data_IF_274758004863
#
_entry.id   IF_274758004863
#
_cell.length_a   1.000
_cell.length_b   1.000
_cell.length_c   1.000
_cell.angle_alpha   90.00
_cell.angle_beta   90.00
_cell.angle_gamma   90.00
#
_symmetry.space_group_name_H-M   'P 1'
#
loop_
_entity.id
_entity.type
_entity.pdbx_description
1 polymer ?
#
# COMPACT_ATOMS: atom_id res chain seq x y z
N UNK A 1 -30.80 -12.69 4.61
CA UNK A 1 -30.00 -13.96 4.14
C UNK A 1 -28.97 -14.08 2.99
N UNK A 2 -27.99 -13.33 3.32
CA UNK A 2 -26.89 -13.29 1.70
C UNK A 2 -26.82 -14.86 1.93
N UNK A 3 -26.74 -15.91 0.58
CA UNK A 3 -26.07 -17.12 0.19
C UNK A 3 -24.82 -16.94 1.46
N UNK A 4 -24.62 -18.06 2.08
CA UNK A 4 -23.27 -18.16 2.82
C UNK A 4 -22.24 -18.59 1.35
N UNK A 5 -21.66 -17.53 1.74
CA UNK A 5 -20.53 -18.07 0.21
C UNK A 5 -19.50 -19.30 0.46
N UNK A 6 -19.58 -20.17 0.07
CA UNK A 6 -18.24 -21.34 0.74
C UNK A 6 -17.05 -20.75 0.21
N UNK A 7 -15.95 -20.44 0.77
CA UNK A 7 -14.95 -20.26 0.62
C UNK A 7 -13.83 -21.48 -0.64
N UNK A 8 -12.99 -20.54 -1.27
CA UNK A 8 -12.43 -21.62 -2.01
C UNK A 8 -11.48 -22.52 -1.66
N UNK A 9 -11.05 -23.74 -1.26
CA UNK A 9 -10.19 -24.61 -1.08
C UNK A 9 -9.58 -26.01 -1.16
N UNK A 10 -9.87 -25.52 -2.92
CA UNK A 10 -8.91 -26.05 -3.98
C UNK A 10 -7.67 -25.57 -4.28
N UNK A 11 -6.49 -26.33 -3.67
CA UNK A 11 -5.37 -25.71 -4.51
C UNK A 11 -5.04 -25.75 -6.37
N UNK A 12 -4.79 -24.35 -6.46
CA UNK A 12 -4.85 -23.78 -7.97
C UNK A 12 -3.17 -24.43 -8.23
N UNK A 13 -3.68 -25.21 -9.33
CA UNK A 13 -2.01 -25.59 -10.23
C UNK A 13 -1.50 -24.71 -10.93
N UNK A 14 -2.22 -23.32 -11.56
CA UNK A 14 -1.68 -22.37 -12.14
C UNK A 14 -1.59 -20.92 -11.75
N UNK A 15 -0.79 -20.10 -12.18
CA UNK A 15 -0.59 -18.57 -11.71
C UNK A 15 -1.60 -18.13 -11.98
N UNK A 16 -2.36 -17.06 -11.25
CA UNK A 16 -3.57 -16.34 -11.84
C UNK A 16 -3.01 -14.91 -12.22
N UNK A 17 -4.04 -14.03 -12.65
CA UNK A 17 -3.37 -12.76 -13.41
C UNK A 17 -4.38 -11.61 -12.01
N UNK A 18 -3.38 -10.23 -12.45
CA UNK A 18 -3.93 -9.66 -11.07
C UNK A 18 -5.47 -9.38 -11.15
N UNK A 19 -5.86 -9.67 -12.03
CA UNK A 19 -7.57 -9.24 -12.02
C UNK A 19 -8.63 -10.80 -11.45
N UNK A 20 -8.15 -11.48 -11.57
CA UNK A 20 -8.40 -13.16 -10.90
C UNK A 20 -8.72 -12.99 -9.62
N UNK A 21 -7.27 -12.41 -8.87
CA UNK A 21 -6.98 -12.82 -7.44
C UNK A 21 -7.28 -11.09 -6.90
N UNK A 22 -8.06 -10.64 -7.40
CA UNK A 22 -8.08 -9.04 -6.83
C UNK A 22 -9.26 -9.24 -6.70
N UNK A 23 -10.56 -9.45 -7.45
CA UNK A 23 -11.71 -9.41 -7.78
C UNK A 23 -12.02 -9.64 -5.95
N UNK A 24 -12.88 -8.53 -5.51
CA UNK A 24 -13.23 -8.23 -3.85
C UNK A 24 -12.45 -8.42 -2.88
N UNK A 25 -11.12 -8.23 -3.17
CA UNK A 25 -9.82 -8.19 -2.32
C UNK A 25 -9.97 -6.62 -1.32
N UNK A 26 -11.13 -6.06 -1.67
CA UNK A 26 -11.59 -5.05 -0.59
C UNK A 26 -12.58 -5.22 -0.30
N UNK A 27 -13.35 -6.07 -0.11
CA UNK A 27 -14.70 -6.55 0.65
C UNK A 27 -14.75 -5.92 2.34
N UNK A 28 -13.14 -6.31 2.83
CA UNK A 28 -12.79 -5.69 3.92
C UNK A 28 -12.36 -4.56 4.40
N UNK A 29 -12.31 -3.79 3.56
CA UNK A 29 -11.62 -2.27 3.13
C UNK A 29 -12.04 -1.75 4.14
N UNK A 30 -11.60 -0.48 4.28
CA UNK A 30 -12.17 0.45 5.44
C UNK A 30 -12.63 1.84 4.17
N UNK A 31 -13.68 2.24 4.19
CA UNK A 31 -14.34 2.83 3.58
C UNK A 31 -14.22 4.20 3.08
N UNK A 32 -14.63 4.64 2.04
CA UNK A 32 -14.16 6.09 1.30
C UNK A 32 -14.33 7.08 2.17
N UNK A 33 -13.72 8.24 2.12
CA UNK A 33 -14.01 9.25 3.59
C UNK A 33 -14.04 10.48 2.44
N UNK A 34 -15.38 11.30 2.98
CA UNK A 34 -15.69 12.60 2.33
C UNK A 34 -14.70 13.73 2.76
N UNK A 35 -14.08 13.47 3.87
CA UNK A 35 -13.69 14.17 4.82
C UNK A 35 -12.33 15.24 4.59
N UNK A 36 -11.69 14.91 3.44
CA UNK A 36 -10.65 15.72 2.45
C UNK A 36 -11.29 16.89 2.08
N UNK A 37 -12.66 17.10 1.40
CA UNK A 37 -13.58 17.70 0.58
C UNK A 37 -13.44 19.31 1.12
N UNK A 38 -12.62 20.12 0.17
CA UNK A 38 -12.40 21.31 0.56
C UNK A 38 -10.87 21.95 1.43
N UNK A 39 -10.32 21.00 1.72
CA UNK A 39 -8.70 20.93 2.19
C UNK A 39 -7.91 21.26 1.31
N UNK A 40 -6.76 21.68 1.92
CA UNK A 40 -5.82 21.79 1.21
C UNK A 40 -4.51 21.46 2.01
N UNK A 41 -3.50 20.96 1.50
CA UNK A 41 -2.26 20.58 2.20
C UNK A 41 -1.50 20.71 1.18
N UNK A 42 -0.05 21.30 2.21
CA UNK A 42 1.00 21.36 1.51
C UNK A 42 2.15 20.37 2.20
N UNK A 43 3.07 19.60 1.19
CA UNK A 43 4.02 18.23 1.84
C UNK A 43 5.34 19.12 1.64
N UNK A 44 6.34 19.68 2.65
CA UNK A 44 7.76 20.18 2.40
C UNK A 44 8.62 18.67 2.36
N UNK A 45 9.05 17.85 1.77
CA UNK A 45 9.40 16.66 1.62
C UNK A 45 11.07 17.19 2.37
N UNK A 46 12.02 15.94 2.99
CA UNK A 46 13.20 15.36 3.29
C UNK A 46 14.42 16.24 2.36
N UNK A 47 14.29 15.74 1.33
CA UNK A 47 15.02 16.00 0.00
C UNK A 47 14.99 17.68 -0.53
N UNK A 48 14.15 18.53 0.36
CA UNK A 48 13.04 19.99 -0.01
C UNK A 48 12.38 19.90 -1.23
N UNK A 49 12.20 18.69 -2.00
CA UNK A 49 10.93 18.40 -2.71
C UNK A 49 9.51 19.09 -1.91
N UNK A 50 8.89 19.92 -3.18
CA UNK A 50 7.42 20.39 -2.53
C UNK A 50 6.19 19.37 -3.26
N UNK A 51 5.37 18.98 -2.27
CA UNK A 51 3.99 18.48 -2.86
C UNK A 51 2.62 19.48 -2.42
N UNK A 52 1.96 19.52 -3.30
CA UNK A 52 0.49 20.47 -2.95
C UNK A 52 -0.31 19.47 -3.16
N UNK A 53 -1.40 19.74 -2.33
CA UNK A 53 -2.80 18.51 -2.84
C UNK A 53 -3.98 19.38 -2.47
N UNK A 54 -4.95 20.05 -3.14
CA UNK A 54 -6.10 20.76 -2.85
C UNK A 54 -7.68 19.78 -2.95
N UNK A 55 -8.06 19.24 -2.14
CA UNK A 55 -9.20 18.17 -2.45
C UNK A 55 -10.73 18.96 -2.56
N UNK A 56 -11.33 18.43 -3.41
CA UNK A 56 -12.13 19.14 -4.14
C UNK A 56 -13.42 18.36 -3.61
N UNK A 57 -14.48 18.58 -4.23
CA UNK A 57 -15.83 17.68 -3.62
C UNK A 57 -15.83 16.68 -4.93
N UNK A 58 -16.22 15.55 -4.44
CA UNK A 58 -16.52 14.47 -5.78
C UNK A 58 -15.41 13.69 -5.90
N UNK A 59 -14.79 13.49 -4.70
CA UNK A 59 -13.57 12.70 -5.13
C UNK A 59 -12.44 13.08 -5.87
N UNK A 60 -12.20 14.36 -5.98
CA UNK A 60 -11.08 14.78 -6.78
C UNK A 60 -9.86 15.63 -6.25
N UNK A 61 -8.63 15.78 -6.96
CA UNK A 61 -7.67 16.17 -6.28
C UNK A 61 -6.65 16.91 -7.65
N UNK A 62 -6.70 18.53 -7.05
CA UNK A 62 -5.48 19.22 -8.09
C UNK A 62 -4.41 19.07 -7.08
N UNK A 63 -3.36 18.70 -7.90
CA UNK A 63 -1.82 18.06 -7.09
C UNK A 63 -1.08 18.71 -8.15
N UNK A 64 0.61 19.48 -7.32
CA UNK A 64 1.24 19.36 -7.76
C UNK A 64 2.45 19.24 -6.94
N UNK A 65 3.82 18.52 -7.63
CA UNK A 65 4.95 18.05 -7.13
C UNK A 65 6.18 18.91 -7.71
N UNK A 66 7.00 19.39 -7.41
CA UNK A 66 8.48 19.96 -7.21
C UNK A 66 9.54 19.34 -6.61
N UNK A 67 10.76 19.52 -7.22
CA UNK A 67 12.25 19.27 -6.47
C UNK A 67 12.17 17.56 -6.86
N UNK A 68 11.20 17.06 -7.60
CA UNK A 68 11.41 15.42 -7.64
C UNK A 68 11.89 15.10 -8.97
N UNK A 69 11.87 14.22 -9.08
CA UNK A 69 12.23 13.42 -10.68
C UNK A 69 10.69 12.99 -11.13
N UNK A 70 9.71 12.48 -10.41
CA UNK A 70 8.48 12.20 -10.61
C UNK A 70 7.59 13.43 -10.62
N UNK A 71 8.02 14.46 -10.40
CA UNK A 71 7.61 16.02 -10.49
C UNK A 71 6.59 16.23 -11.69
N UNK A 72 5.30 17.24 -11.29
CA UNK A 72 4.21 17.32 -12.32
C UNK A 72 3.18 18.10 -11.65
N UNK A 73 1.87 18.47 -12.52
CA UNK A 73 1.03 18.40 -11.90
C UNK A 73 -0.64 18.36 -12.36
N UNK A 74 -1.73 18.38 -11.95
CA UNK A 74 -3.05 17.49 -13.01
C UNK A 74 -3.86 17.83 -11.51
N UNK A 75 -5.36 17.53 -12.38
CA UNK A 75 -6.39 16.83 -11.47
C UNK A 75 -6.86 15.70 -11.73
N UNK A 76 -6.89 15.31 -10.79
CA UNK A 76 -7.10 13.40 -10.67
C UNK A 76 -8.31 13.25 -9.51
N UNK A 77 -9.26 11.86 -9.58
CA UNK A 77 -9.97 11.28 -9.31
C UNK A 77 -8.98 10.79 -8.06
N UNK A 78 -9.60 10.93 -6.65
CA UNK A 78 -8.98 10.04 -5.57
C UNK A 78 -9.70 8.99 -5.32
N UNK A 79 -9.07 7.75 -4.70
CA UNK A 79 -9.55 7.23 -3.37
C UNK A 79 -9.18 7.08 -1.92
N UNK A 80 -9.83 7.91 -1.10
CA UNK A 80 -9.15 8.44 0.27
C UNK A 80 -9.74 7.67 0.87
N UNK A 81 -9.07 7.32 2.44
CA UNK A 81 -9.47 6.69 3.37
C UNK A 81 -9.25 7.49 4.82
N UNK A 82 -10.23 7.41 5.84
CA UNK A 82 -9.47 7.73 7.00
C UNK A 82 -9.20 6.51 7.78
N UNK A 83 -7.89 7.20 8.08
CA UNK A 83 -7.03 5.99 8.85
C UNK A 83 -6.30 6.31 10.21
N UNK A 84 -6.02 5.89 11.09
CA UNK A 84 -5.66 6.20 12.52
C UNK A 84 -6.09 7.11 13.52
N UNK A 85 -5.48 7.81 14.38
CA UNK A 85 -6.02 8.58 15.15
C UNK A 85 -6.23 10.25 13.88
N UNK A 86 -7.05 10.49 12.88
CA UNK A 86 -7.12 11.68 12.27
C UNK A 86 -6.17 11.71 10.96
N UNK A 87 -5.89 10.77 10.80
CA UNK A 87 -4.66 10.39 9.29
C UNK A 87 -5.65 10.49 7.97
N UNK A 88 -4.72 10.68 6.86
CA UNK A 88 -5.56 10.07 5.80
C UNK A 88 -4.42 9.03 4.99
N UNK A 89 -5.13 8.11 4.35
CA UNK A 89 -4.52 7.78 3.55
C UNK A 89 -5.24 7.98 1.98
N UNK A 90 -4.23 8.18 1.09
CA UNK A 90 -5.39 9.05 -0.43
C UNK A 90 -4.07 8.33 -1.38
N UNK A 91 -4.55 7.66 -2.58
CA UNK A 91 -4.12 7.11 -3.95
C UNK A 91 -4.59 7.86 -4.91
N UNK A 92 -4.05 8.20 -6.74
CA UNK A 92 -4.79 8.17 -7.46
C UNK A 92 -3.47 7.89 -8.32
N UNK A 93 -4.08 7.51 -9.82
CA UNK A 93 -3.40 7.33 -10.76
C UNK A 93 -2.93 8.50 -11.42
N UNK A 94 -2.09 8.42 -12.34
CA UNK A 94 -1.08 9.98 -13.17
C UNK A 94 -2.22 9.79 -14.50
N UNK A 95 -3.05 10.84 -14.71
CA UNK A 95 -3.71 9.99 -16.19
C UNK A 95 -2.76 10.36 -17.61
N UNK A 96 -2.01 11.83 -17.48
CA UNK A 96 -0.92 11.84 -17.96
C UNK A 96 0.46 10.69 -18.37
N UNK A 97 0.12 10.13 -16.94
CA UNK A 97 1.33 8.93 -17.14
C UNK A 97 1.22 7.86 -16.83
N UNK A 98 0.02 7.14 -17.03
CA UNK A 98 -1.14 6.15 -16.61
C UNK A 98 0.08 4.83 -15.95
N UNK A 99 1.44 4.85 -16.33
CA UNK A 99 1.88 3.82 -15.53
C UNK A 99 2.25 4.34 -14.40
N UNK A 100 2.03 5.45 -13.66
CA UNK A 100 2.28 6.22 -12.37
C UNK A 100 1.47 6.20 -11.59
N UNK A 101 1.32 5.89 -10.20
CA UNK A 101 0.63 6.43 -9.07
C UNK A 101 1.11 6.64 -8.30
N UNK A 102 0.60 8.32 -6.91
CA UNK A 102 1.26 8.83 -6.05
C UNK A 102 0.10 8.26 -4.73
N UNK A 103 0.84 7.43 -3.90
CA UNK A 103 0.04 7.39 -2.36
C UNK A 103 0.39 8.67 -1.64
N UNK A 104 -0.27 9.36 -1.27
CA UNK A 104 -0.14 10.02 -0.03
C UNK A 104 -1.04 9.11 1.38
N UNK A 105 -0.15 9.51 2.32
CA UNK A 105 -0.31 8.88 3.87
C UNK A 105 0.27 9.78 4.41
N UNK A 106 -0.94 10.57 5.22
CA UNK A 106 -0.42 11.68 6.13
C UNK A 106 -1.50 12.08 7.16
N UNK A 107 -1.07 13.24 8.48
CA UNK A 107 -2.16 12.94 9.64
C UNK A 107 -1.74 14.97 9.52
N UNK A 108 -2.33 15.47 9.36
CA UNK A 108 -2.75 17.13 9.00
C UNK A 108 -2.21 18.28 10.28
N UNK A 109 -2.74 16.99 11.39
CA UNK A 109 -2.44 17.98 12.79
C UNK A 109 -1.45 17.83 13.11
N UNK A 110 -0.93 16.24 13.58
CA UNK A 110 0.60 16.05 14.14
C UNK A 110 1.79 16.59 12.76
N UNK A 111 1.66 16.55 11.56
CA UNK A 111 2.15 17.25 10.83
C UNK A 111 3.43 16.18 9.86
N UNK A 112 2.91 15.14 10.28
CA UNK A 112 3.86 14.20 9.30
C UNK A 112 3.04 13.71 7.67
N UNK A 113 3.97 13.03 6.97
CA UNK A 113 3.16 12.75 5.43
C UNK A 113 4.29 11.57 5.51
N UNK A 114 3.81 10.58 4.40
CA UNK A 114 4.96 9.84 3.85
C UNK A 114 4.34 9.41 2.41
N UNK A 115 4.92 9.79 1.60
CA UNK A 115 4.27 9.83 -0.61
C UNK A 115 5.00 8.58 -0.46
N UNK A 116 4.49 7.70 -1.59
CA UNK A 116 5.07 6.87 -2.33
C UNK A 116 4.24 7.27 -3.62
N UNK A 117 5.59 7.17 -4.79
CA UNK A 117 5.36 7.46 -5.69
C UNK A 117 5.75 5.75 -6.75
N UNK A 118 4.85 5.35 -7.32
CA UNK A 118 4.98 3.52 -7.91
C UNK A 118 4.98 3.83 -9.56
N UNK A 119 5.56 3.51 -10.04
CA UNK A 119 5.94 3.23 -11.63
C UNK A 119 5.75 2.04 -11.44
N UNK A 120 5.29 1.34 -13.09
CA UNK A 120 5.48 0.33 -14.04
C UNK A 120 6.50 0.67 -15.23
N UNK A 121 7.62 -0.49 -15.40
CA UNK A 121 8.54 -0.03 -15.98
C UNK A 121 8.49 -0.63 -17.07
N UNK A 122 8.68 -0.36 -18.06
CA UNK A 122 9.05 -1.14 -19.73
C UNK A 122 9.46 -2.30 -19.54
N UNK A 123 8.60 -3.60 -20.69
CA UNK A 123 8.88 -4.30 -20.80
C UNK A 123 10.78 -5.04 -20.30
N UNK A 124 11.55 -3.62 -21.02
CA UNK A 124 13.01 -4.28 -21.17
C UNK A 124 14.04 -3.84 -19.81
N UNK A 125 12.76 -3.48 -18.49
CA UNK A 125 13.13 -3.09 -17.45
C UNK A 125 14.91 -3.62 -16.98
N UNK A 126 15.77 -2.81 -16.13
CA UNK A 126 16.95 -3.30 -15.49
C UNK A 126 16.75 -3.48 -14.16
N UNK A 127 15.34 -2.70 -13.38
CA UNK A 127 14.84 -2.86 -12.12
C UNK A 127 15.30 -4.28 -11.49
N UNK A 128 14.85 -4.17 -10.22
CA UNK A 128 14.62 -5.92 -9.04
C UNK A 128 13.61 -6.27 -10.00
N UNK A 129 12.29 -5.45 -9.98
CA UNK A 129 11.00 -6.01 -10.28
C UNK A 129 10.50 -4.58 -11.68
N UNK A 130 9.68 -4.97 -11.99
CA UNK A 130 8.86 -4.20 -13.19
C UNK A 130 8.08 -2.74 -12.20
N UNK A 131 7.67 -3.25 -11.50
CA UNK A 131 7.01 -2.03 -10.70
C UNK A 131 7.77 -1.80 -9.50
N UNK A 132 8.02 -0.28 -9.46
CA UNK A 132 9.47 -0.07 -8.99
C UNK A 132 8.44 1.19 -7.71
N UNK A 133 9.16 1.28 -6.52
CA UNK A 133 8.76 2.57 -5.92
C UNK A 133 9.28 3.36 -4.88
N UNK A 134 9.32 4.58 -4.68
CA UNK A 134 10.11 5.88 -4.24
C UNK A 134 9.55 6.37 -2.87
N UNK A 135 9.89 6.85 -1.87
CA UNK A 135 9.66 6.92 -0.80
C UNK A 135 9.66 8.20 -0.21
N UNK A 136 9.20 9.41 -0.03
CA UNK A 136 8.99 10.72 0.49
C UNK A 136 8.38 11.34 1.70
N UNK A 137 9.36 10.92 2.72
CA UNK A 137 9.10 11.54 3.92
C UNK A 137 9.00 13.25 4.18
N UNK A 138 8.13 13.62 4.67
CA UNK A 138 7.56 14.96 4.44
C UNK A 138 6.96 15.24 6.09
N UNK A 139 7.07 16.86 5.87
CA UNK A 139 6.25 17.68 7.04
C UNK A 139 4.85 18.54 6.51
N UNK A 140 3.65 18.37 6.68
CA UNK A 140 2.59 18.98 6.42
C UNK A 140 2.01 20.35 6.81
N UNK A 141 1.98 21.42 5.65
CA UNK A 141 1.71 22.16 6.28
C UNK A 141 2.65 23.58 7.20
N UNK A 142 4.23 23.16 7.02
CA UNK A 142 4.93 23.81 7.87
C UNK A 142 5.51 23.07 9.32
N UNK A 143 4.90 22.28 9.49
CA UNK A 143 4.60 21.90 10.81
C UNK A 143 6.24 21.09 10.84
N UNK A 144 6.97 21.55 12.18
CA UNK A 144 8.53 21.49 12.18
C UNK A 144 9.16 20.26 13.53
N UNK A 145 7.64 20.20 14.54
CA UNK A 145 8.55 19.63 15.96
C UNK A 145 7.43 18.37 15.57
N UNK A 146 8.04 17.49 14.57
CA UNK A 146 7.41 16.13 14.51
C UNK A 146 8.13 15.29 13.88
N UNK A 147 7.77 13.81 14.18
CA UNK A 147 8.58 12.58 13.75
C UNK A 147 8.48 12.29 12.80
N UNK A 148 9.13 12.23 12.07
CA UNK A 148 8.84 12.13 10.33
C UNK A 148 8.81 10.40 10.01
N UNK A 149 8.20 10.14 9.11
CA UNK A 149 7.97 8.32 8.78
C UNK A 149 9.09 8.00 8.75
N UNK A 150 10.05 6.78 8.90
CA UNK A 150 11.52 6.50 8.32
C UNK A 150 11.28 4.92 8.81
N UNK A 151 12.19 4.32 7.64
CA UNK A 151 12.04 2.73 7.66
C UNK A 151 11.90 2.37 8.34
N UNK A 152 11.70 0.86 8.85
CA UNK A 152 11.51 0.06 10.29
C UNK A 152 11.34 -1.24 9.91
N UNK A 153 12.08 -2.07 11.03
CA UNK A 153 12.07 -3.39 10.82
C UNK A 153 11.39 -3.98 11.95
N UNK A 154 10.30 -3.20 12.93
CA UNK A 154 9.04 -3.77 13.82
C UNK A 154 8.04 -5.38 13.31
N UNK A 155 8.31 -5.30 11.47
CA UNK A 155 7.54 -6.47 11.50
C UNK A 155 8.16 -7.41 11.27
N UNK A 156 9.66 -7.52 11.03
CA UNK A 156 10.26 -8.96 11.40
C UNK A 156 10.37 -9.85 12.17
N UNK A 157 9.54 -10.60 12.01
CA UNK A 157 9.51 -11.69 12.56
C UNK A 157 8.17 -12.42 12.92
N UNK A 158 7.34 -11.55 12.63
CA UNK A 158 5.88 -11.19 12.61
C UNK A 158 4.97 -12.33 11.62
N UNK A 159 4.28 -13.02 12.03
CA UNK A 159 3.28 -13.47 11.34
C UNK A 159 1.98 -13.33 10.85
N UNK A 160 1.48 -12.76 9.99
CA UNK A 160 -0.11 -12.33 10.23
C UNK A 160 -0.47 -12.57 8.82
N UNK A 161 -1.93 -12.98 9.13
CA UNK A 161 -3.43 -13.48 8.64
C UNK A 161 -3.85 -11.81 8.05
N UNK A 162 -4.52 -11.94 6.62
CA UNK A 162 -5.22 -10.78 6.05
C UNK A 162 -6.13 -11.35 5.46
N UNK A 163 -7.17 -11.51 6.41
CA UNK A 163 -9.17 -11.24 5.88
C UNK A 163 -9.14 -10.48 4.93
N UNK A 164 -9.54 -10.53 3.61
CA UNK A 164 -9.93 -9.77 2.56
C UNK A 164 -11.12 -9.58 2.54
N UNK A 165 -12.01 -10.91 2.22
CA UNK A 165 -13.02 -11.54 2.67
C UNK A 165 -13.19 -12.73 2.77
N UNK A 166 -14.43 -13.33 2.63
CA UNK A 166 -14.33 -14.93 2.49
C UNK A 166 -13.93 -15.77 1.76
N UNK A 167 -13.78 -15.16 1.13
CA UNK A 167 -13.01 -15.87 -0.66
C UNK A 167 -11.38 -15.42 -0.86
N UNK A 168 -11.05 -14.72 0.30
CA UNK A 168 -9.40 -14.08 0.75
C UNK A 168 -8.77 -14.37 1.74
N UNK A 169 -7.68 -15.37 1.80
CA UNK A 169 -7.09 -15.23 3.17
C UNK A 169 -5.90 -15.55 2.78
N UNK A 170 -4.56 -14.27 3.54
CA UNK A 170 -3.15 -14.29 2.75
C UNK A 170 -2.57 -14.78 4.27
N UNK A 171 -1.37 -15.02 4.22
CA UNK A 171 -0.48 -14.99 5.45
C UNK A 171 0.70 -13.93 5.54
N UNK A 172 0.85 -13.22 5.70
CA UNK A 172 2.53 -12.90 5.36
C UNK A 172 2.98 -13.21 6.65
N UNK A 173 4.64 -13.31 6.37
CA UNK A 173 5.52 -13.87 7.27
C UNK A 173 6.66 -12.70 6.59
N UNK A 174 7.01 -11.91 7.58
CA UNK A 174 7.94 -10.43 7.33
C UNK A 174 9.23 -11.46 7.57
N UNK A 175 10.02 -11.29 7.29
CA UNK A 175 11.48 -12.01 7.08
C UNK A 175 12.73 -11.29 6.92
N UNK A 176 12.66 -10.05 6.97
CA UNK A 176 14.06 -8.99 6.35
C UNK A 176 13.66 -7.83 6.23
N UNK A 177 14.61 -6.89 6.24
CA UNK A 177 14.67 -5.65 5.87
C UNK A 177 14.04 -5.45 4.50
N UNK A 178 13.97 -6.13 3.55
CA UNK A 178 13.64 -6.75 2.19
C UNK A 178 13.29 -7.44 1.37
N UNK A 179 12.88 -8.30 2.28
CA UNK A 179 11.97 -9.11 2.08
C UNK A 179 10.78 -10.29 3.00
N UNK A 180 9.73 -10.96 2.46
CA UNK A 180 8.65 -11.37 3.54
C UNK A 180 8.14 -12.32 2.05
N UNK A 181 7.69 -13.21 2.33
CA UNK A 181 6.45 -14.42 2.17
C UNK A 181 5.03 -13.98 2.17
N UNK A 182 4.23 -13.76 1.29
CA UNK A 182 2.86 -14.15 0.64
C UNK A 182 2.78 -15.72 0.58
N UNK A 183 1.66 -16.13 1.59
CA UNK A 183 0.52 -17.54 1.05
C UNK A 183 -0.77 -17.32 0.89
N UNK A 184 -1.24 -17.95 -0.05
CA UNK A 184 -2.81 -17.72 -0.17
C UNK A 184 -3.49 -19.42 0.66
N UNK A 185 -3.86 -18.77 1.70
CA UNK A 185 -4.54 -19.81 2.39
C UNK A 185 -6.25 -19.92 2.18
N UNK A 186 -6.92 -19.19 1.59
CA UNK A 186 -8.80 -18.89 0.49
C UNK A 186 -7.99 -18.12 -0.35
N UNK A 187 -8.66 -19.17 -1.45
CA UNK A 187 -8.81 -17.73 -2.58
C UNK A 187 -7.93 -18.51 -4.17
N UNK A 188 -8.06 -17.97 -5.21
CA UNK A 188 -7.93 -18.19 -6.76
C UNK A 188 -6.56 -18.78 -6.81
N UNK A 189 -5.52 -17.92 -5.61
CA UNK A 189 -4.18 -18.32 -5.81
C UNK A 189 -4.18 -19.62 -4.24
N UNK A 190 -4.99 -20.33 -4.02
CA UNK A 190 -4.68 -21.52 -2.71
C UNK A 190 -3.50 -21.80 -2.99
N UNK A 191 -2.77 -22.13 -1.71
CA UNK A 191 -1.70 -22.96 -1.97
C UNK A 191 -0.18 -22.02 -2.55
N UNK A 192 -0.69 -21.58 -3.12
CA UNK A 192 0.78 -20.25 -3.91
C UNK A 192 1.67 -19.50 -2.48
N UNK A 193 2.42 -19.25 -2.79
CA UNK A 193 3.17 -18.53 -1.83
C UNK A 193 4.75 -17.79 -2.60
N UNK A 194 4.86 -16.73 -2.39
CA UNK A 194 6.29 -16.51 -2.85
C UNK A 194 6.98 -15.52 -2.16
N UNK A 195 8.31 -15.61 -2.07
CA UNK A 195 9.17 -14.64 -1.30
C UNK A 195 9.25 -13.39 -2.38
N UNK A 196 8.97 -12.35 -1.73
CA UNK A 196 8.89 -10.99 -2.66
C UNK A 196 9.53 -10.00 -2.03
N UNK A 197 10.06 -9.00 -3.02
CA UNK A 197 10.76 -7.65 -2.31
C UNK A 197 10.01 -6.96 -1.54
N UNK A 198 10.31 -6.39 -0.93
CA UNK A 198 9.14 -5.30 0.23
C UNK A 198 10.24 -4.33 0.74
N UNK A 199 9.31 -3.21 1.38
CA UNK A 199 9.68 -2.17 2.24
C UNK A 199 8.67 -1.70 3.01
N UNK A 200 9.11 -1.57 4.54
CA UNK A 200 8.28 -0.99 5.67
C UNK A 200 8.49 0.03 6.19
N UNK A 201 7.94 1.37 6.00
CA UNK A 201 7.80 2.52 7.00
C UNK A 201 6.82 2.08 7.99
N UNK A 202 7.76 2.75 9.06
CA UNK A 202 6.74 3.47 10.22
C UNK A 202 6.16 4.46 10.28
N UNK A 203 4.79 4.62 10.41
CA UNK A 203 4.48 6.45 10.33
C UNK A 203 4.22 6.71 12.12
N UNK A 204 3.79 5.95 12.72
CA UNK A 204 3.60 5.81 14.49
C UNK A 204 2.92 4.71 14.98
N UNK A 205 3.60 4.60 16.23
CA UNK A 205 3.46 2.98 16.92
C UNK A 205 2.32 2.38 16.46
N UNK A 206 2.53 0.90 15.70
CA UNK A 206 1.42 -0.03 15.51
C UNK A 206 0.82 0.73 14.47
N UNK A 207 1.22 1.38 13.53
CA UNK A 207 0.89 2.36 12.21
C UNK A 207 2.18 2.21 11.33
N UNK A 208 1.90 1.30 10.23
CA UNK A 208 2.88 0.83 9.05
C UNK A 208 2.13 0.80 7.93
N UNK A 209 3.17 1.78 7.35
CA UNK A 209 3.04 1.53 5.37
C UNK A 209 3.93 -0.04 4.97
N UNK A 210 3.50 -0.94 4.58
CA UNK A 210 3.79 -1.67 3.85
C UNK A 210 3.84 -2.09 2.23
N UNK A 211 4.86 -2.07 1.24
CA UNK A 211 4.84 -2.62 -0.15
C UNK A 211 5.37 -3.59 -0.50
N UNK A 212 5.01 -4.25 -0.70
CA UNK A 212 5.83 -5.34 -1.50
C UNK A 212 5.48 -5.55 -3.41
N UNK A 213 6.83 -5.98 -4.10
CA UNK A 213 6.79 -5.65 -5.07
C UNK A 213 6.90 -7.48 -5.90
N UNK A 214 5.73 -7.65 -6.59
CA UNK A 214 5.91 -9.12 -7.32
C UNK A 214 7.08 -9.28 -8.16
N UNK A 215 7.83 -10.12 -8.20
CA UNK A 215 8.35 -10.62 -9.40
C UNK A 215 8.30 -11.32 -10.58
N UNK A 216 7.46 -11.74 -10.73
CA UNK A 216 6.80 -13.07 -11.37
C UNK A 216 5.44 -12.30 -11.95
N UNK A 217 4.44 -11.51 -11.37
CA UNK A 217 3.39 -10.77 -12.09
C UNK A 217 3.54 -9.68 -11.39
N UNK A 218 3.89 -8.80 -12.63
CA UNK A 218 4.41 -7.15 -12.21
C UNK A 218 3.43 -6.28 -11.94
N UNK A 219 3.16 -6.48 -10.59
CA UNK A 219 2.32 -5.58 -9.16
C UNK A 219 2.97 -5.39 -8.38
N UNK A 220 2.87 -3.70 -7.76
CA UNK A 220 3.37 -3.56 -6.62
C UNK A 220 2.40 -2.79 -5.68
N UNK A 221 2.49 -2.59 -4.76
CA UNK A 221 1.39 -2.27 -3.69
C UNK A 221 1.76 -1.47 -2.60
N UNK A 222 0.95 -0.70 -2.22
CA UNK A 222 0.94 0.22 -0.80
C UNK A 222 -0.10 0.17 0.07
N UNK A 223 0.48 -0.72 0.98
CA UNK A 223 -0.75 -0.82 2.21
C UNK A 223 -0.59 -0.23 3.75
N UNK A 224 -1.32 0.31 4.12
CA UNK A 224 -1.36 0.79 5.54
C UNK A 224 -2.09 -0.38 6.45
N UNK A 225 -0.94 -0.67 7.53
CA UNK A 225 -1.35 -1.53 8.49
C UNK A 225 -1.74 -1.01 9.56
N UNK A 226 -2.86 -0.66 10.06
CA UNK A 226 -2.66 -0.25 11.49
C UNK A 226 -3.13 -1.41 12.43
N UNK A 227 -2.06 -1.88 13.10
CA UNK A 227 -2.03 -3.13 14.20
C UNK A 227 -2.89 -2.50 15.23
N UNK A 228 -3.42 -1.50 15.65
CA UNK A 228 -4.14 -1.43 16.83
C UNK A 228 -5.13 -1.45 16.55
N UNK A 229 -5.84 -1.29 15.08
CA UNK A 229 -7.38 -0.94 14.83
C UNK A 229 -7.57 -2.71 14.56
N UNK A 230 -6.73 -3.53 14.32
CA UNK A 230 -6.69 -4.41 13.49
C UNK A 230 -7.31 -4.45 12.20
N UNK A 231 -6.61 -3.63 11.36
CA UNK A 231 -7.01 -3.07 10.17
C UNK A 231 -6.35 -2.46 9.12
N UNK A 232 -6.29 -3.29 8.03
CA UNK A 232 -5.30 -2.81 6.61
C UNK A 232 -6.65 -1.78 5.50
N UNK A 233 -5.88 -0.94 4.99
CA UNK A 233 -6.39 -0.32 3.70
C UNK A 233 -4.90 -0.11 2.57
N UNK A 234 -5.38 0.19 1.39
CA UNK A 234 -3.98 -0.24 0.28
C UNK A 234 -4.71 -0.29 -1.13
N UNK A 235 -3.21 -0.28 -1.73
CA UNK A 235 -3.60 -1.00 -3.39
C UNK A 235 -2.74 -1.84 -3.78
N UNK A 236 -3.23 -2.15 -4.81
CA UNK A 236 -2.15 -2.73 -5.97
C UNK A 236 -2.69 -2.52 -7.20
N UNK A 237 -1.31 -1.75 -7.82
CA UNK A 237 -0.97 -1.23 -9.09
C UNK A 237 0.08 -2.43 -9.86
N UNK A 238 -0.57 -2.41 -11.24
CA UNK A 238 -0.01 -3.22 -11.76
C UNK A 238 -1.01 -4.03 -13.21
N UNK A 239 0.08 -4.39 -14.34
CA UNK A 239 -1.10 -5.62 -14.94
C UNK A 239 -1.68 -6.35 -15.13
N UNK A 240 -2.95 -6.35 -16.01
CA UNK A 240 -3.86 -7.39 -15.77
C UNK A 240 -3.67 -8.07 -17.40
N UNK A 241 -3.79 -9.47 -17.37
CA UNK A 241 -3.43 -10.65 -18.27
C UNK A 241 -3.39 -9.83 -19.66
N UNK A 242 -4.40 -8.89 -19.94
CA UNK A 242 -4.48 -8.05 -21.54
C UNK A 242 -3.44 -6.81 -21.82
N UNK A 243 -2.59 -6.99 -20.66
CA UNK A 243 -1.43 -6.21 -20.29
C UNK A 243 -1.98 -4.52 -20.40
N UNK A 244 -3.30 -4.03 -19.55
CA UNK A 244 -3.82 -2.72 -19.54
C UNK A 244 -3.49 -2.89 -17.63
N UNK A 245 -3.19 -1.29 -17.93
CA UNK A 245 -3.04 -0.93 -16.13
C UNK A 245 -3.96 -0.80 -15.31
N UNK A 246 -3.96 -1.17 -13.93
CA UNK A 246 -4.87 -0.99 -13.21
C UNK A 246 -4.22 -0.62 -11.82
N UNK A 247 -5.00 0.16 -11.01
CA UNK A 247 -4.70 0.70 -9.89
C UNK A 247 -5.84 0.27 -8.52
N UNK A 248 -6.17 -0.58 -7.91
CA UNK A 248 -7.24 -1.25 -7.51
C UNK A 248 -6.76 -1.59 -5.98
N UNK A 249 -8.13 -1.11 -5.29
CA UNK A 249 -8.25 -0.76 -3.98
C UNK A 249 -7.98 -2.48 -3.28
N UNK A 250 -7.81 -2.43 -2.14
CA UNK A 250 -7.34 -3.60 -1.26
C UNK A 250 -7.90 -3.02 0.07
N UNK A 251 -8.08 -4.19 1.12
CA UNK A 251 -8.16 -4.02 2.36
C UNK A 251 -8.89 -4.80 3.17
N UNK A 252 -8.24 -5.39 4.62
CA UNK A 252 -8.61 -6.85 5.13
C UNK A 252 -8.65 -6.71 6.63
N UNK A 253 -9.02 -7.43 7.32
CA UNK A 253 -9.19 -7.51 8.73
C UNK A 253 -7.59 -7.94 9.09
N UNK A 254 -6.88 -7.84 9.96
CA UNK A 254 -5.37 -7.73 10.36
C UNK A 254 -5.59 -9.19 11.79
N UNK A 255 -5.29 -10.25 11.40
CA UNK A 255 -5.42 -11.22 12.76
C UNK A 255 -3.82 -11.57 12.86
N UNK A 256 -3.25 -11.16 13.72
CA UNK A 256 -1.97 -11.81 14.45
C UNK A 256 -2.45 -13.23 14.74
N UNK A 257 -0.99 -13.97 14.36
CA UNK A 257 -1.35 -15.32 14.20
C UNK A 257 0.03 -15.88 14.71
N UNK A 258 1.53 -15.65 14.82
CA UNK A 258 2.44 -15.96 15.40
C UNK A 258 3.91 -14.82 15.28
N UNK A 259 4.91 -15.35 16.14
CA UNK A 259 5.96 -14.76 16.00
C UNK A 259 7.34 -15.64 15.97
N UNK A 260 8.46 -14.81 15.26
CA UNK A 260 10.00 -15.70 15.51
C UNK A 260 10.59 -14.93 16.05
N UNK A 261 11.16 -15.01 17.13
CA UNK A 261 11.85 -14.40 17.61
C UNK A 261 13.59 -14.99 17.55
N UNK A 262 14.06 -13.83 16.66
CA UNK A 262 15.35 -13.88 16.21
C UNK A 262 16.64 -13.43 17.48
N UNK A 263 16.13 -12.32 18.39
CA UNK A 263 16.93 -11.78 18.91
C UNK A 263 17.97 -12.86 20.44
N UNK A 264 17.66 -14.38 20.09
CA UNK A 264 18.33 -15.62 20.78
C UNK A 264 19.13 -15.94 20.06
N UNK A 265 19.42 -15.70 18.69
CA UNK A 265 20.18 -16.62 17.64
C UNK A 265 20.79 -15.63 16.52
N UNK A 266 20.33 -15.13 15.79
CA UNK A 266 21.13 -14.51 14.41
C UNK A 266 19.45 -13.60 14.13
N UNK A 267 19.82 -12.22 14.47
CA UNK A 267 18.81 -11.06 13.32
C UNK A 267 18.94 -10.88 11.86
N UNK A 268 18.17 -11.24 10.76
CA UNK A 268 17.67 -11.35 9.79
C UNK A 268 18.57 -9.81 9.12
N UNK A 269 18.76 -9.62 8.51
CA UNK A 269 19.27 -7.78 7.56
C UNK A 269 18.26 -7.43 6.81
#
# INVERSE_FOLDING_TARGET
>A
MSAEQTPNLVESAEWRNMEDFSEGIDTNRLPQTDALAGSEHSVLLEDGGVAKFNFLAGNRVAWSVTGEEWAGDGEETYDGVAVGDGAFWVDFSISARKVESITLIFQPVTGWALIVHSRIHDENFTTETRVMQTFHAGRVDGNTDVELPHETRELIGKRTLFRYSVNHLYEHIYLSSRRFVWHNLVGEQRGHAAAELATTWKLEKGLYVFTWREEKIPVGTVFLFDYARGRSTGKFIGLTGDGRIENSAGGAEIIEFGFSNYADHQEPV
#
